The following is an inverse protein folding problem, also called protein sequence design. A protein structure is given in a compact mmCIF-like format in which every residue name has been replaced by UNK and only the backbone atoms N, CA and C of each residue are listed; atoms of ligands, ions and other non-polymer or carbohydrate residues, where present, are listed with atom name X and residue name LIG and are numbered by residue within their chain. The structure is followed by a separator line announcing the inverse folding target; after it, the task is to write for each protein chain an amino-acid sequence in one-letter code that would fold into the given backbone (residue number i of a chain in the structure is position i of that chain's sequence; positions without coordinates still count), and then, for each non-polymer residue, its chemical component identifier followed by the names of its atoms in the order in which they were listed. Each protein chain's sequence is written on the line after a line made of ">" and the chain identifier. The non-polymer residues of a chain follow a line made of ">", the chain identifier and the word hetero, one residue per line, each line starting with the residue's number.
data_IF_455367535587
#
_entry.id   IF_455367535587
#
_cell.length_a   1.000
_cell.length_b   1.000
_cell.length_c   1.000
_cell.angle_alpha   90.00
_cell.angle_beta   90.00
_cell.angle_gamma   90.00
#
_symmetry.space_group_name_H-M   'P 1'
#
loop_
_entity.id
_entity.type
_entity.pdbx_description
1 polymer ?
#
# COMPACT_ATOMS: atom_id res chain seq x y z
N UNK A 1 -8.74 4.57 -9.34
CA UNK A 1 -7.62 4.23 -7.65
C UNK A 1 -7.50 2.91 -6.99
N UNK A 2 -7.26 2.48 -6.73
CA UNK A 2 -6.70 1.49 -5.98
C UNK A 2 -7.23 1.10 -3.78
N UNK A 3 -7.67 0.55 -4.06
CA UNK A 3 -7.72 0.56 -2.71
C UNK A 3 -7.52 -0.55 -2.24
N UNK A 4 -6.06 -0.47 -0.85
CA UNK A 4 -4.84 -1.17 -0.63
C UNK A 4 -5.34 -1.80 0.65
N UNK A 5 -5.58 -3.41 0.58
CA UNK A 5 -5.80 -4.16 2.47
C UNK A 5 -4.83 -5.06 2.36
N UNK A 6 -5.18 -5.59 3.70
CA UNK A 6 -4.09 -6.47 4.46
C UNK A 6 -4.82 -7.95 3.75
N UNK A 7 -3.75 -8.81 3.66
CA UNK A 7 -4.04 -10.11 2.48
C UNK A 7 -4.54 -10.51 3.94
N UNK A 8 -3.86 -10.29 5.30
CA UNK A 8 -4.44 -11.53 6.59
C UNK A 8 -5.55 -11.20 6.72
N UNK A 9 -5.87 -9.67 7.67
CA UNK A 9 -7.27 -9.90 7.95
C UNK A 9 -8.32 -8.96 7.30
N UNK A 10 -7.65 -8.55 6.26
CA UNK A 10 -8.66 -7.59 5.11
C UNK A 10 -9.58 -6.18 5.47
N UNK A 11 -8.53 -5.17 6.53
CA UNK A 11 -8.59 -4.12 6.71
C UNK A 11 -8.19 -3.43 5.70
N UNK A 12 -9.22 -2.09 5.42
CA UNK A 12 -8.46 -1.26 4.50
C UNK A 12 -7.02 -0.84 4.72
N UNK A 13 -5.92 -0.46 3.75
CA UNK A 13 -4.82 0.04 4.38
C UNK A 13 -4.72 1.56 4.13
N UNK A 14 -5.04 1.95 2.81
CA UNK A 14 -5.36 3.14 1.74
C UNK A 14 -5.60 2.95 0.71
N UNK A 15 -5.58 4.36 0.00
CA UNK A 15 -6.11 4.40 -1.48
C UNK A 15 -5.11 4.73 -1.83
N UNK A 16 -4.92 4.50 -3.39
CA UNK A 16 -3.47 4.73 -4.16
C UNK A 16 -3.90 5.19 -5.52
N UNK A 17 -3.41 6.11 -5.65
CA UNK A 17 -3.03 6.48 -7.63
C UNK A 17 -2.43 5.90 -7.86
N UNK A 18 -2.74 4.70 -8.67
CA UNK A 18 -1.61 4.31 -9.54
C UNK A 18 -2.10 4.28 -10.99
N UNK A 19 -0.60 5.18 -12.12
CA UNK A 19 -1.09 4.87 -12.90
C UNK A 19 -0.38 4.49 -13.81
N UNK A 20 -0.62 3.59 -14.95
CA UNK A 20 -0.11 2.63 -15.92
C UNK A 20 -0.87 1.07 -15.22
N UNK A 21 -0.70 0.42 -16.19
CA UNK A 21 -0.56 -1.35 -15.95
C UNK A 21 0.43 -2.07 -15.35
N UNK A 22 0.32 -2.89 -14.83
CA UNK A 22 1.29 -3.50 -14.04
C UNK A 22 1.18 -3.58 -12.63
N UNK A 23 2.09 -4.39 -11.63
CA UNK A 23 2.32 -4.64 -10.75
C UNK A 23 2.11 -3.44 -9.30
N UNK A 24 1.65 -3.67 -8.20
CA UNK A 24 2.20 -2.57 -7.12
C UNK A 24 3.23 -2.80 -6.66
N UNK A 25 4.55 -2.16 -7.23
CA UNK A 25 5.79 -2.48 -6.36
C UNK A 25 6.28 -1.75 -5.06
N UNK A 26 5.77 -0.11 -5.52
CA UNK A 26 5.93 0.75 -5.11
C UNK A 26 5.37 1.63 -4.77
N UNK A 27 4.58 2.07 -3.70
CA UNK A 27 3.51 3.42 -3.17
C UNK A 27 3.81 4.98 -2.83
N UNK A 28 3.86 5.74 -3.87
CA UNK A 28 4.83 6.64 -3.93
C UNK A 28 3.63 7.71 -2.76
N UNK A 29 4.15 7.77 -1.62
CA UNK A 29 3.76 8.89 -0.63
C UNK A 29 2.74 9.80 -0.92
N UNK A 30 3.12 10.44 -2.24
CA UNK A 30 2.34 11.91 -2.71
C UNK A 30 1.09 11.32 -3.46
N UNK A 31 0.61 10.03 -3.62
CA UNK A 31 -0.06 9.52 -3.84
C UNK A 31 -0.96 8.36 -3.27
N UNK A 32 -0.76 8.32 -1.97
CA UNK A 32 -1.00 8.10 -0.47
C UNK A 32 -2.66 8.56 -0.30
N UNK A 33 -3.39 8.00 0.20
CA UNK A 33 -4.87 9.28 0.44
C UNK A 33 -5.32 8.00 1.62
N UNK A 34 -6.27 8.50 2.61
CA UNK A 34 -6.57 7.82 3.56
C UNK A 34 -5.86 6.96 4.42
N UNK A 35 -4.26 7.06 4.92
CA UNK A 35 -3.29 6.29 5.45
C UNK A 35 -4.18 5.77 6.56
N UNK A 36 -3.98 3.73 7.00
CA UNK A 36 -4.58 3.89 8.38
C UNK A 36 -3.48 2.86 8.51
N UNK A 37 -2.39 2.63 8.03
CA UNK A 37 -1.32 1.59 8.54
C UNK A 37 -0.73 2.99 9.33
N UNK A 38 0.64 1.76 9.97
CA UNK A 38 1.08 2.11 11.64
C UNK A 38 2.73 2.10 10.77
N UNK A 39 3.72 2.98 11.48
CA UNK A 39 4.93 2.76 10.58
C UNK A 39 5.76 2.67 12.03
N UNK A 40 6.39 2.28 11.76
CA UNK A 40 7.48 1.60 13.20
C UNK A 40 8.87 0.95 12.46
N UNK A 41 10.08 2.10 13.29
CA UNK A 41 10.89 1.21 12.88
C UNK A 41 11.86 1.59 11.33
N UNK A 42 11.02 2.44 10.40
CA UNK A 42 11.33 2.24 8.88
C UNK A 42 10.21 1.19 7.82
N UNK A 43 9.81 0.63 8.73
CA UNK A 43 8.66 -0.67 8.23
C UNK A 43 7.08 0.49 8.30
N UNK A 44 6.04 -0.62 7.38
CA UNK A 44 4.83 -0.18 7.55
C UNK A 44 4.18 -1.52 8.27
N UNK A 45 3.19 -1.12 8.67
CA UNK A 45 2.69 -2.63 8.98
C UNK A 45 0.61 -2.28 9.50
N UNK A 46 0.01 -3.14 9.14
CA UNK A 46 -1.21 -3.12 9.53
C UNK A 46 -1.94 -2.87 10.76
N UNK A 47 -3.14 -2.78 11.31
CA UNK A 47 -2.97 -2.86 12.68
C UNK A 47 -3.16 -4.30 13.28
N UNK A 48 -3.22 -5.20 12.43
CA UNK A 48 -3.23 -6.33 12.89
C UNK A 48 -1.78 -7.00 13.37
N UNK A 49 -0.52 -5.94 12.90
CA UNK A 49 0.76 -6.49 12.92
C UNK A 49 1.27 -7.07 11.64
N UNK A 50 0.69 -7.03 10.74
CA UNK A 50 1.12 -7.59 9.31
C UNK A 50 2.25 -6.56 8.79
N UNK A 51 3.46 -6.73 8.60
CA UNK A 51 4.17 -6.03 7.96
C UNK A 51 3.45 -6.02 6.13
N UNK A 52 3.49 -4.25 5.72
CA UNK A 52 3.36 -4.07 4.55
C UNK A 52 3.91 -3.78 3.36
N UNK A 53 5.07 -3.22 4.03
CA UNK A 53 6.16 -2.68 3.41
C UNK A 53 7.00 -2.07 4.41
N UNK A 54 8.44 -1.60 3.02
CA UNK A 54 9.24 -0.75 4.03
C UNK A 54 9.13 0.73 3.39
N UNK A 55 8.91 1.43 4.34
CA UNK A 55 9.52 3.27 4.09
C UNK A 55 10.59 3.32 3.38
N UNK A 56 10.93 3.73 2.05
CA UNK A 56 11.72 4.46 1.46
C UNK A 56 12.00 5.87 1.31
N UNK A 57 11.94 6.88 1.94
CA UNK A 57 11.83 8.41 1.71
C UNK A 57 10.77 8.44 0.78
N UNK A 58 10.61 8.61 0.04
CA UNK A 58 9.62 9.03 -0.96
C UNK A 58 8.48 7.94 -1.32
N UNK A 59 8.74 6.77 -0.86
CA UNK A 59 7.59 5.59 -1.34
C UNK A 59 8.33 4.70 -0.32
N UNK A 60 7.30 3.69 -0.82
CA UNK A 60 7.17 2.59 0.47
C UNK A 60 7.20 1.41 -0.58
N UNK A 61 8.23 0.27 -0.20
CA UNK A 61 8.71 -0.61 -0.76
C UNK A 61 7.41 -1.59 -0.39
N UNK A 62 6.40 -2.24 -0.86
CA UNK A 62 5.61 -2.82 -0.70
C UNK A 62 6.00 -4.60 -0.88
N UNK A 63 5.59 -5.13 0.38
CA UNK A 63 5.73 -6.54 0.38
C UNK A 63 4.57 -7.29 -0.44
N UNK A 64 5.09 -7.58 -1.85
CA UNK A 64 3.87 -8.31 -2.42
C UNK A 64 3.11 -9.64 -2.02
N UNK A 65 3.28 -10.27 -1.07
CA UNK A 65 2.35 -11.21 -0.42
C UNK A 65 1.79 -10.70 0.89
N UNK A 66 1.93 -9.34 1.63
CA UNK A 66 1.25 -8.83 2.64
C UNK A 66 0.16 -8.02 2.55
N UNK A 67 -0.19 -7.59 0.97
CA UNK A 67 -1.26 -6.71 0.85
C UNK A 67 -2.48 -7.61 -0.39
N UNK A 68 -3.28 -6.70 -0.57
CA UNK A 68 -3.78 -7.42 -1.80
C UNK A 68 -5.00 -6.00 -2.04
N UNK A 69 -5.57 -5.83 -3.27
CA UNK A 69 -5.95 -4.65 -3.81
C UNK A 69 -6.99 -4.93 -4.39
N UNK A 70 -7.79 -3.55 -5.11
CA UNK A 70 -9.32 -4.02 -5.38
C UNK A 70 -9.22 -2.54 -6.21
N UNK A 71 -10.10 -2.22 -7.53
CA UNK A 71 -10.40 -1.20 -8.37
C UNK A 71 -9.98 -0.66 -9.37
N UNK A 72 -9.77 0.32 -10.28
CA UNK A 72 -9.18 0.69 -11.49
C UNK A 72 -7.78 1.14 -11.29
N UNK A 73 -7.17 0.50 -12.33
CA UNK A 73 -5.67 1.45 -12.30
C UNK A 73 -5.87 2.34 -13.72
N UNK A 74 -5.36 3.92 -13.60
CA UNK A 74 -5.48 4.78 -14.69
C UNK A 74 -3.90 4.32 -15.46
N UNK A 75 -5.15 4.50 -16.67
CA UNK A 75 -4.24 4.28 -17.85
C UNK A 75 -3.43 5.72 -17.90
N UNK A 76 -1.89 4.98 -18.10
CA UNK A 76 -0.94 6.07 -18.36
C UNK A 76 -0.63 6.96 -19.45
#
# INVERSE_FOLDING_TARGET
>A
MLTIKCAKCKQKLFKYHKIGMGRVLRCWKNKIKNDNTIRKDGAVFCTCGNRIGIEMGNYIKMDQSAFIYSGTKQKG
#
